data_IF_123660167119
#
_entry.id   IF_123660167119
#
_cell.length_a   1.000
_cell.length_b   1.000
_cell.length_c   1.000
_cell.angle_alpha   90.00
_cell.angle_beta   90.00
_cell.angle_gamma   90.00
#
_symmetry.space_group_name_H-M   'P 1'
#
loop_
_entity.id
_entity.type
_entity.pdbx_description
1 polymer ?
#
# COMPACT_ATOMS: atom_id res chain seq x y z
N UNK A 1 -0.20 2.77 7.70
CA UNK A 1 -1.51 3.04 7.82
C UNK A 1 -1.99 1.40 8.03
N UNK A 2 -1.68 0.54 6.33
CA UNK A 2 -2.48 -0.82 6.00
C UNK A 2 -1.78 -2.02 7.24
N UNK A 3 -0.99 -2.10 7.90
CA UNK A 3 -0.11 -2.81 8.88
C UNK A 3 -1.34 -2.79 10.24
N UNK A 4 -1.05 -1.26 10.74
CA UNK A 4 -1.51 -1.53 12.35
C UNK A 4 -3.30 -1.32 11.71
N UNK A 5 -3.71 -1.31 10.69
CA UNK A 5 -4.91 -1.40 10.95
C UNK A 5 -5.45 -3.03 10.77
N UNK A 6 -4.87 -3.34 9.85
CA UNK A 6 -4.66 -5.32 10.43
C UNK A 6 -4.36 -5.65 11.61
N UNK A 7 -3.19 -5.36 12.33
CA UNK A 7 -2.94 -5.85 13.41
C UNK A 7 -4.27 -5.52 14.60
N UNK A 8 -4.81 -4.47 14.18
CA UNK A 8 -5.86 -3.78 15.04
C UNK A 8 -7.38 -4.37 14.67
N UNK A 9 -7.47 -5.48 13.87
CA UNK A 9 -8.62 -6.15 13.56
C UNK A 9 -8.43 -7.28 13.23
N UNK A 10 -7.29 -7.90 13.82
CA UNK A 10 -6.66 -9.22 13.23
C UNK A 10 -7.48 -9.79 14.87
N UNK A 11 -7.31 -11.19 14.57
CA UNK A 11 -7.04 -12.19 15.91
C UNK A 11 -5.77 -12.37 16.46
N UNK A 12 -5.31 -12.12 15.48
CA UNK A 12 -3.97 -12.61 15.57
C UNK A 12 -2.89 -11.47 15.10
N UNK A 13 -2.53 -10.46 16.36
CA UNK A 13 -1.92 -9.33 15.48
C UNK A 13 -0.17 -9.52 15.41
N UNK A 14 0.54 -10.70 16.29
CA UNK A 14 1.72 -10.92 16.27
C UNK A 14 2.13 -11.24 14.53
N UNK A 15 1.19 -12.31 14.36
CA UNK A 15 1.14 -12.73 13.16
C UNK A 15 1.00 -11.21 11.41
N UNK A 16 0.53 -10.66 11.98
CA UNK A 16 0.65 -9.25 10.84
C UNK A 16 2.08 -8.52 11.21
N UNK A 17 2.41 -8.83 12.64
CA UNK A 17 3.60 -7.80 12.75
C UNK A 17 4.91 -8.30 11.83
N UNK A 18 4.68 -9.84 12.06
CA UNK A 18 5.83 -10.45 11.49
C UNK A 18 5.73 -10.78 9.51
N UNK A 19 4.94 -10.24 9.37
CA UNK A 19 4.83 -10.38 7.80
C UNK A 19 5.71 -9.71 6.88
N UNK A 20 6.16 -10.33 5.58
CA UNK A 20 6.98 -9.29 5.48
C UNK A 20 5.77 -8.41 4.26
N UNK A 21 6.35 -7.65 3.82
CA UNK A 21 5.47 -6.37 3.03
C UNK A 21 4.74 -6.96 1.79
N UNK A 22 5.63 -8.02 0.90
CA UNK A 22 4.54 -8.38 -0.28
C UNK A 22 3.17 -9.53 0.39
N UNK A 23 3.23 -9.99 1.43
CA UNK A 23 2.31 -10.24 2.00
C UNK A 23 1.24 -9.65 2.90
N UNK A 24 1.86 -8.57 3.42
CA UNK A 24 1.03 -7.78 3.80
C UNK A 24 -0.05 -7.01 2.78
N UNK A 25 0.66 -6.78 1.30
CA UNK A 25 -0.08 -6.11 0.37
C UNK A 25 -1.41 -6.97 -0.19
N UNK A 26 -0.82 -8.60 -0.31
CA UNK A 26 -1.76 -9.63 -0.71
C UNK A 26 -2.49 -9.62 0.01
N UNK A 27 -2.25 -9.84 1.82
CA UNK A 27 -3.76 -9.82 3.05
C UNK A 27 -4.54 -8.39 2.39
N UNK A 28 -3.87 -7.08 2.71
CA UNK A 28 -5.25 -6.17 2.37
C UNK A 28 -5.43 -6.17 0.98
N UNK A 29 -5.02 -6.26 -0.10
CA UNK A 29 -5.73 -6.60 -1.23
C UNK A 29 -7.08 -7.44 -1.28
N UNK A 30 -6.64 -9.01 -0.48
CA UNK A 30 -7.61 -9.93 -0.32
C UNK A 30 -8.63 -9.56 0.48
N UNK A 31 -8.38 -8.63 1.56
CA UNK A 31 -9.25 -8.25 2.12
C UNK A 31 -9.84 -7.01 1.44
N UNK A 32 -9.49 -6.55 0.16
CA UNK A 32 -10.77 -5.23 -0.71
C UNK A 32 -10.16 -3.75 0.48
N UNK A 33 -8.98 -3.98 0.90
CA UNK A 33 -8.71 -2.31 1.21
C UNK A 33 -7.35 -1.97 0.27
N UNK A 34 -6.90 -2.38 -0.60
CA UNK A 34 -6.26 -2.29 -1.72
C UNK A 34 -6.69 -2.48 -3.01
N UNK A 35 -6.64 -1.73 -3.67
CA UNK A 35 -7.18 -1.38 -5.44
C UNK A 35 -6.48 -1.98 -6.31
N UNK A 36 -4.93 -2.45 -6.10
CA UNK A 36 -4.39 -3.32 -6.61
C UNK A 36 -3.56 -4.45 -5.89
N UNK A 37 -3.27 -5.71 -6.61
CA UNK A 37 -2.29 -6.68 -5.69
C UNK A 37 -0.59 -6.09 -5.55
N UNK A 38 -0.09 -6.91 -4.96
CA UNK A 38 1.40 -7.27 -5.06
C UNK A 38 2.23 -6.75 -6.68
N UNK A 39 1.71 -6.76 -7.58
CA UNK A 39 2.41 -6.87 -8.28
C UNK A 39 2.67 -5.51 -8.92
N UNK A 40 1.30 -4.53 -8.68
CA UNK A 40 1.49 -2.97 -9.05
C UNK A 40 1.96 -2.32 -7.86
N UNK A 41 2.04 -2.95 -6.30
CA UNK A 41 2.50 -2.26 -5.05
C UNK A 41 4.35 -2.33 -5.11
N UNK A 42 4.72 -3.66 -6.26
CA UNK A 42 5.89 -4.35 -6.14
C UNK A 42 6.56 -2.60 -7.25
N UNK A 43 6.06 -2.43 -8.31
CA UNK A 43 6.32 -0.99 -9.00
C UNK A 43 5.93 0.51 -8.10
N UNK A 44 5.42 0.54 -7.26
CA UNK A 44 5.20 1.58 -6.29
C UNK A 44 6.34 1.88 -5.40
N UNK A 45 7.08 0.28 -4.90
CA UNK A 45 8.19 0.31 -3.94
C UNK A 45 9.09 0.82 -4.76
N UNK A 46 9.35 0.17 -6.10
CA UNK A 46 10.35 0.07 -6.65
C UNK A 46 10.84 1.77 -7.24
N UNK A 47 9.59 2.60 -7.87
CA UNK A 47 9.63 3.89 -8.02
C UNK A 47 9.87 4.51 -6.39
N UNK A 48 9.30 4.36 -5.68
CA UNK A 48 10.17 5.30 -4.13
C UNK A 48 11.25 5.14 -3.83
N UNK A 49 12.17 3.79 -4.41
CA UNK A 49 13.25 3.56 -3.94
C UNK A 49 13.94 4.45 -4.93
N UNK A 50 13.81 4.41 -6.06
CA UNK A 50 14.97 5.54 -6.95
C UNK A 50 14.56 7.02 -6.67
N UNK A 51 13.81 7.51 -6.06
CA UNK A 51 13.26 8.76 -5.41
C UNK A 51 14.71 9.17 -4.85
N UNK A 52 16.23 8.99 -4.33
CA UNK A 52 17.19 8.78 -3.89
C UNK A 52 18.11 9.50 -5.21
N UNK A 53 18.11 8.86 -6.59
CA UNK A 53 19.13 8.83 -7.74
C UNK A 53 18.25 10.01 -8.38
N UNK A 54 17.41 11.30 -8.75
CA UNK A 54 16.57 11.95 -9.23
C UNK A 54 17.49 12.99 -10.21
N UNK A 55 18.82 12.72 -9.79
CA UNK A 55 19.41 13.44 -10.55
C UNK A 55 19.66 12.78 -12.31
N UNK A 56 18.98 11.72 -12.57
CA UNK A 56 18.56 10.97 -13.59
C UNK A 56 17.21 11.30 -14.40
N UNK A 57 17.39 12.05 -14.84
CA UNK A 57 15.81 12.72 -15.27
C UNK A 57 15.12 11.47 -16.31
N UNK A 58 15.45 10.34 -16.85
CA UNK A 58 14.68 9.37 -17.11
C UNK A 58 14.11 8.62 -16.08
N UNK A 59 14.92 8.78 -15.16
CA UNK A 59 14.61 8.23 -13.62
C UNK A 59 13.88 8.45 -13.04
N UNK A 60 13.38 10.26 -12.98
CA UNK A 60 12.40 11.01 -12.91
C UNK A 60 11.18 10.92 -13.42
N UNK A 61 10.98 11.02 -14.74
CA UNK A 61 10.07 10.76 -15.29
C UNK A 61 9.23 9.34 -15.10
N UNK A 62 10.50 7.95 -14.84
CA UNK A 62 9.79 6.88 -14.52
C UNK A 62 9.13 6.97 -13.39
N UNK A 63 9.37 7.71 -11.96
CA UNK A 63 8.57 7.86 -10.91
C UNK A 63 7.40 8.85 -11.28
N UNK A 64 7.42 9.60 -11.91
CA UNK A 64 6.13 10.34 -11.98
C UNK A 64 5.30 10.01 -12.63
N UNK A 65 5.31 9.24 -13.78
CA UNK A 65 4.40 8.39 -14.43
C UNK A 65 3.73 7.42 -13.71
N UNK A 66 4.06 7.08 -12.25
CA UNK A 66 3.66 6.15 -11.69
C UNK A 66 2.58 7.08 -10.21
N UNK A 67 3.05 8.10 -10.53
CA UNK A 67 1.84 8.79 -9.25
C UNK A 67 0.60 9.02 -9.63
N UNK A 68 -0.08 9.18 -11.09
CA UNK A 68 -1.76 9.20 -10.52
C UNK A 68 -2.06 7.98 -10.26
N UNK A 69 -1.16 6.89 -10.57
CA UNK A 69 -1.77 5.68 -10.53
C UNK A 69 -1.73 4.93 -9.03
N UNK A 70 -0.44 5.72 -7.66
CA UNK A 70 -0.24 5.70 -6.55
C UNK A 70 -1.69 6.74 -5.96
N UNK A 71 -2.12 7.65 -6.14
CA UNK A 71 -2.88 8.64 -5.94
C UNK A 71 -4.16 7.93 -5.82
N UNK A 72 -4.63 7.63 -6.82
CA UNK A 72 -5.79 6.44 -6.78
C UNK A 72 -5.97 5.44 -5.57
N UNK A 73 -4.75 4.95 -5.56
CA UNK A 73 -4.95 3.85 -4.32
C UNK A 73 -4.69 4.09 -2.74
N UNK A 74 -3.98 5.19 -3.19
CA UNK A 74 -4.14 5.48 -1.71
C UNK A 74 -5.18 6.05 -1.51
N UNK A 75 -5.71 7.08 -1.80
CA UNK A 75 -7.23 7.57 -1.89
C UNK A 75 -8.72 6.28 -1.34
N UNK A 76 -8.53 5.49 -2.41
CA UNK A 76 -8.93 4.34 -2.05
C UNK A 76 -8.76 3.62 -0.48
N UNK A 77 -7.34 3.17 -0.41
CA UNK A 77 -7.21 2.72 1.07
C UNK A 77 -7.49 3.51 2.01
N UNK A 78 -7.41 4.80 2.18
CA UNK A 78 -8.17 5.77 2.98
C UNK A 78 -9.65 5.82 3.13
N UNK A 79 -10.23 5.55 2.00
CA UNK A 79 -11.60 5.51 1.67
C UNK A 79 -12.27 3.68 2.45
N UNK A 80 -11.18 3.06 2.24
CA UNK A 80 -11.43 1.58 2.86
C UNK A 80 -11.45 1.46 4.15
N UNK A 81 -10.23 1.84 4.85
CA UNK A 81 -9.95 2.34 6.21
C UNK A 81 -11.16 2.83 6.83
N UNK A 82 -11.30 4.25 6.51
CA UNK A 82 -12.06 5.00 7.73
C UNK A 82 -13.41 4.47 7.00
N UNK A 83 -13.90 4.16 6.40
CA UNK A 83 -15.03 3.14 6.52
C UNK A 83 -15.36 1.89 7.63
N UNK A 84 -14.26 0.97 7.15
CA UNK A 84 -14.29 -0.24 8.34
C UNK A 84 -14.21 0.69 9.81
N UNK A 85 -13.47 1.50 9.96
CA UNK A 85 -12.91 2.32 11.11
C UNK A 85 -14.80 2.74 11.75
N UNK A 86 -15.71 3.39 10.74
CA UNK A 86 -16.90 3.79 11.17
C UNK A 86 -18.17 2.38 11.52
N UNK A 87 -17.82 1.41 10.92
CA UNK A 87 -18.56 -0.13 11.03
C UNK A 87 -18.16 -0.42 12.32
N UNK A 88 -17.20 -0.42 13.16
CA UNK A 88 -16.64 -1.08 14.30
C UNK A 88 -16.69 0.21 14.79
N UNK A 89 -17.37 0.98 15.45
CA UNK A 89 -18.24 1.92 16.11
C UNK A 89 -19.30 1.82 16.79
#
# INVERSE_FOLDING_TARGET
MLKRFLEMTSATPQSIDEMPFPDLIRTGSEQGLLLSSWDVWQDYRKARGTTNHTYDEAKAAEVLAVIPAFLDEARYLLGRLEQRIRETD
#
